data_IF_057469218394
#
_entry.id   IF_057469218394
#
_cell.length_a   1.000
_cell.length_b   1.000
_cell.length_c   1.000
_cell.angle_alpha   90.00
_cell.angle_beta   90.00
_cell.angle_gamma   90.00
#
_symmetry.space_group_name_H-M   'P 1'
#
loop_
_entity.id
_entity.type
_entity.pdbx_description
1 polymer ?
#
# COMPACT_ATOMS: atom_id res chain seq x y z
N UNK A 1 -48.02 4.42 -20.19
CA UNK A 1 -47.12 5.28 -21.14
C UNK A 1 -46.22 6.13 -20.73
N UNK A 2 -44.88 5.91 -20.30
CA UNK A 2 -44.05 6.01 -19.65
C UNK A 2 -43.03 7.23 -20.20
N UNK A 3 -42.80 8.27 -19.42
CA UNK A 3 -42.01 9.55 -20.05
C UNK A 3 -40.85 9.44 -19.56
N UNK A 4 -40.13 8.77 -20.20
CA UNK A 4 -38.17 8.65 -19.79
C UNK A 4 -38.24 10.34 -19.48
N UNK A 5 -37.65 10.89 -19.18
CA UNK A 5 -37.18 11.99 -18.49
C UNK A 5 -35.87 12.20 -18.94
N UNK A 6 -35.72 12.56 -20.29
CA UNK A 6 -34.52 12.83 -20.90
C UNK A 6 -33.65 14.11 -19.91
N UNK A 7 -32.68 13.38 -19.47
CA UNK A 7 -31.56 14.61 -18.88
C UNK A 7 -30.38 14.78 -19.84
N UNK A 8 -30.33 16.32 -19.45
CA UNK A 8 -29.39 16.73 -21.02
C UNK A 8 -28.39 16.02 -20.53
N UNK A 9 -27.48 15.09 -21.32
CA UNK A 9 -25.69 14.98 -21.40
C UNK A 9 -25.38 16.56 -20.86
N UNK A 10 -24.83 16.45 -19.87
CA UNK A 10 -23.80 17.09 -19.09
C UNK A 10 -22.48 17.36 -20.38
N UNK A 11 -22.43 17.61 -21.33
CA UNK A 11 -21.08 17.89 -22.12
C UNK A 11 -19.64 18.06 -21.28
N UNK A 12 -18.92 16.79 -20.94
CA UNK A 12 -17.67 16.30 -20.00
C UNK A 12 -16.89 16.94 -20.48
N UNK A 13 -16.20 18.34 -20.76
CA UNK A 13 -15.09 18.49 -21.23
C UNK A 13 -13.84 18.16 -20.49
N UNK A 14 -12.68 17.65 -21.23
CA UNK A 14 -11.73 16.49 -20.84
C UNK A 14 -10.62 17.83 -21.39
N UNK A 15 -9.35 18.52 -20.57
CA UNK A 15 -8.33 19.20 -21.04
C UNK A 15 -7.41 17.81 -20.57
N UNK A 16 -6.54 17.65 -21.16
CA UNK A 16 -5.38 17.44 -21.54
C UNK A 16 -4.29 18.64 -21.35
N UNK A 17 -3.30 18.40 -20.35
CA UNK A 17 -2.01 19.15 -20.35
C UNK A 17 -0.91 18.14 -20.33
N UNK A 18 0.57 18.68 -20.84
CA UNK A 18 1.60 18.18 -21.27
C UNK A 18 2.43 19.18 -20.18
N UNK A 19 3.41 18.58 -19.10
CA UNK A 19 4.70 18.87 -18.37
C UNK A 19 5.27 18.90 -18.23
N UNK A 20 6.67 19.18 -18.93
CA UNK A 20 8.18 19.03 -18.59
C UNK A 20 8.75 18.94 -17.00
N UNK A 21 8.49 18.20 -16.15
CA UNK A 21 8.95 18.31 -14.92
C UNK A 21 10.65 19.35 -14.52
N UNK A 22 11.21 19.22 -14.83
CA UNK A 22 12.60 19.77 -15.40
C UNK A 22 12.67 21.51 -15.08
N UNK A 23 11.52 21.21 -16.28
CA UNK A 23 11.31 23.01 -16.77
C UNK A 23 10.71 23.41 -15.65
N UNK A 24 10.35 23.37 -14.64
CA UNK A 24 9.37 24.03 -13.70
C UNK A 24 9.40 23.33 -12.25
N UNK A 25 9.14 24.82 -11.43
CA UNK A 25 10.05 24.01 -9.91
C UNK A 25 8.10 23.73 -9.20
N UNK A 26 8.10 23.21 -7.78
CA UNK A 26 7.53 22.14 -7.42
C UNK A 26 6.20 22.71 -7.31
N UNK A 27 6.49 24.53 -6.93
CA UNK A 27 4.98 25.14 -6.72
C UNK A 27 4.03 25.00 -8.31
N UNK A 28 4.39 25.27 -9.03
CA UNK A 28 3.64 25.20 -10.63
C UNK A 28 3.29 23.38 -10.51
N UNK A 29 4.12 22.52 -10.20
CA UNK A 29 3.73 21.30 -10.99
C UNK A 29 2.83 21.02 -9.65
N UNK A 30 3.11 20.69 -8.52
CA UNK A 30 1.82 20.48 -7.19
C UNK A 30 0.29 21.26 -7.26
N UNK A 31 0.59 22.54 -8.38
CA UNK A 31 -0.48 23.58 -8.59
C UNK A 31 -1.44 22.49 -9.70
N UNK A 32 -0.80 22.04 -10.72
CA UNK A 32 -1.21 21.17 -11.79
C UNK A 32 -1.59 20.06 -11.48
N UNK A 33 -0.96 19.32 -10.32
CA UNK A 33 -1.14 17.85 -9.85
C UNK A 33 -2.62 17.87 -9.46
N UNK A 34 -2.73 18.66 -8.24
CA UNK A 34 -4.43 19.22 -7.54
C UNK A 34 -5.25 19.23 -8.25
N UNK A 35 -5.13 19.79 -9.45
CA UNK A 35 -6.25 20.02 -10.29
C UNK A 35 -6.30 18.75 -11.24
N UNK A 36 -5.45 17.82 -11.37
CA UNK A 36 -5.61 16.95 -12.68
C UNK A 36 -6.26 15.61 -11.56
N UNK A 37 -7.74 15.09 -12.19
CA UNK A 37 -8.55 14.16 -12.18
C UNK A 37 -7.12 12.50 -12.30
N UNK A 38 -6.66 12.55 -13.59
CA UNK A 38 -5.44 11.80 -13.87
C UNK A 38 -4.15 12.45 -14.26
N UNK A 39 -3.54 11.84 -13.69
CA UNK A 39 -2.12 12.58 -13.67
C UNK A 39 -1.44 11.08 -14.11
N UNK A 40 -0.35 11.36 -15.47
CA UNK A 40 0.12 10.62 -15.59
C UNK A 40 2.16 10.76 -16.13
N UNK A 41 2.65 9.89 -14.97
CA UNK A 41 4.36 10.80 -15.07
C UNK A 41 5.09 9.68 -15.25
N UNK A 42 5.37 10.30 -17.04
CA UNK A 42 6.62 9.34 -17.65
C UNK A 42 8.18 9.43 -16.93
N UNK A 43 9.06 8.20 -16.84
CA UNK A 43 10.00 8.25 -16.52
C UNK A 43 11.18 7.54 -16.76
N UNK A 44 12.36 7.61 -17.20
CA UNK A 44 13.31 6.76 -18.09
C UNK A 44 14.37 6.86 -17.80
N UNK A 45 15.56 6.13 -17.53
CA UNK A 45 16.64 6.35 -17.36
C UNK A 45 17.14 4.67 -18.00
N UNK A 46 18.40 4.94 -19.47
CA UNK A 46 18.86 4.47 -20.01
C UNK A 46 18.31 2.95 -20.78
N UNK A 47 17.68 1.69 -19.85
CA UNK A 47 17.20 1.00 -20.17
C UNK A 47 15.83 0.49 -19.70
N UNK A 48 15.21 1.34 -18.90
CA UNK A 48 13.83 0.88 -18.18
C UNK A 48 13.31 2.62 -18.31
N UNK A 49 11.80 2.50 -19.42
CA UNK A 49 10.72 3.32 -19.31
C UNK A 49 9.50 2.54 -18.45
N UNK A 50 8.97 4.09 -17.49
CA UNK A 50 7.85 3.58 -16.93
C UNK A 50 6.90 4.66 -17.01
N UNK A 51 5.37 4.42 -16.84
CA UNK A 51 4.46 5.17 -16.85
C UNK A 51 3.83 4.96 -14.84
N UNK A 52 4.11 5.79 -14.33
CA UNK A 52 3.30 5.81 -13.31
C UNK A 52 1.92 6.65 -13.29
N UNK A 53 0.58 6.33 -13.63
CA UNK A 53 -1.34 6.54 -13.34
C UNK A 53 -1.39 6.95 -12.23
N UNK A 54 -1.90 8.02 -11.92
CA UNK A 54 -2.46 8.08 -10.40
C UNK A 54 -4.06 8.90 -11.15
N UNK A 55 -4.87 8.27 -10.41
CA UNK A 55 -6.43 8.72 -10.94
C UNK A 55 -7.13 8.81 -9.51
N UNK A 56 -7.80 9.82 -9.52
CA UNK A 56 -8.72 10.36 -8.22
C UNK A 56 -9.82 10.76 -8.47
N UNK A 57 -10.88 9.52 -7.85
CA UNK A 57 -11.99 9.49 -8.15
C UNK A 57 -12.61 10.57 -6.85
N UNK A 58 -14.28 11.36 -7.09
CA UNK A 58 -14.70 12.20 -6.36
C UNK A 58 -15.01 11.59 -5.04
N UNK A 59 -14.81 10.02 -5.04
CA UNK A 59 -15.44 9.19 -3.50
C UNK A 59 -14.99 8.19 -3.32
N UNK A 60 -13.56 7.98 -4.32
CA UNK A 60 -13.29 6.66 -3.96
C UNK A 60 -11.47 6.87 -3.72
N UNK A 61 -10.52 5.96 -2.62
CA UNK A 61 -9.49 6.20 -2.57
C UNK A 61 -8.79 6.42 -3.81
N UNK A 62 -7.09 7.44 -3.77
CA UNK A 62 -6.82 7.24 -5.29
C UNK A 62 -6.30 5.85 -5.79
N UNK A 63 -6.70 5.65 -6.98
CA UNK A 63 -6.09 4.76 -7.23
C UNK A 63 -4.02 4.94 -7.78
N UNK A 64 -3.19 4.43 -7.34
CA UNK A 64 -1.72 3.96 -8.15
C UNK A 64 -1.46 3.09 -8.79
N UNK A 65 -1.09 2.94 -10.23
CA UNK A 65 -0.64 1.91 -10.97
C UNK A 65 0.64 2.19 -11.30
N UNK A 66 1.70 1.59 -11.61
CA UNK A 66 2.98 1.63 -12.54
C UNK A 66 3.27 0.73 -13.30
N UNK A 67 3.14 1.17 -15.06
CA UNK A 67 3.40 0.09 -16.07
C UNK A 67 4.79 0.32 -16.99
N UNK A 68 5.33 -0.86 -17.05
CA UNK A 68 6.98 -0.46 -17.74
C UNK A 68 6.59 -0.55 -19.25
N UNK A 69 7.61 -0.13 -19.87
CA UNK A 69 7.15 -0.27 -21.02
C UNK A 69 8.43 0.12 -21.77
N UNK A 70 8.54 0.01 -23.55
CA UNK A 70 10.05 0.04 -23.68
C UNK A 70 9.34 0.54 -25.46
N UNK A 71 9.54 1.94 -26.04
CA UNK A 71 9.42 2.29 -27.47
C UNK A 71 10.73 1.98 -28.26
N UNK A 72 10.10 1.03 -29.00
CA UNK A 72 10.04 0.29 -30.52
C UNK A 72 10.64 1.87 -31.32
N UNK A 73 11.61 0.86 -32.11
CA UNK A 73 12.06 2.35 -33.61
C UNK A 73 10.88 2.97 -34.45
N UNK A 74 9.98 2.15 -34.12
CA UNK A 74 8.49 2.75 -34.95
C UNK A 74 7.69 3.73 -34.29
N UNK A 75 8.01 4.03 -32.91
CA UNK A 75 7.26 4.33 -31.86
C UNK A 75 6.03 3.65 -31.18
N UNK A 76 5.95 2.06 -31.75
CA UNK A 76 5.14 1.30 -30.93
C UNK A 76 5.64 1.38 -29.61
N UNK A 77 4.80 1.09 -28.42
CA UNK A 77 4.83 0.65 -27.15
C UNK A 77 4.59 -0.47 -27.07
N UNK A 78 5.89 -1.15 -26.34
CA UNK A 78 5.87 -2.72 -26.21
C UNK A 78 6.06 -2.62 -24.58
N UNK A 79 4.79 -2.82 -24.06
CA UNK A 79 4.08 -3.07 -22.17
C UNK A 79 4.84 -4.21 -21.90
N UNK A 80 5.28 -4.10 -21.10
CA UNK A 80 5.79 -5.38 -20.16
C UNK A 80 5.23 -5.23 -18.45
N UNK A 81 3.76 -6.05 -18.35
CA UNK A 81 3.37 -6.05 -17.49
C UNK A 81 3.93 -6.48 -16.26
N UNK A 82 5.23 -5.49 -15.65
CA UNK A 82 5.94 -5.60 -14.63
C UNK A 82 5.21 -5.89 -13.53
N UNK A 83 4.78 -6.90 -13.23
CA UNK A 83 4.35 -7.97 -11.50
C UNK A 83 5.34 -6.73 -10.58
N UNK A 84 4.64 -6.49 -9.19
CA UNK A 84 5.82 -5.98 -8.16
C UNK A 84 5.97 -7.32 -7.87
N UNK A 85 7.21 -6.88 -7.53
CA UNK A 85 8.51 -7.73 -7.62
C UNK A 85 7.91 -8.67 -6.31
N UNK A 86 7.53 -9.92 -7.07
CA UNK A 86 6.63 -11.21 -6.44
C UNK A 86 7.16 -12.39 -7.39
N UNK A 87 8.17 -12.51 -8.46
CA UNK A 87 8.45 -13.68 -9.49
C UNK A 87 9.76 -13.40 -10.02
N UNK A 88 10.68 -12.96 -9.62
CA UNK A 88 12.23 -14.16 -9.84
C UNK A 88 12.72 -14.92 -9.32
N UNK A 89 11.45 -15.69 -8.58
CA UNK A 89 12.28 -17.23 -7.89
C UNK A 89 12.35 -17.98 -9.36
N UNK A 90 13.13 -17.86 -10.60
CA UNK A 90 13.42 -18.95 -11.64
C UNK A 90 13.77 -19.74 -10.63
N UNK A 91 12.25 -21.06 -10.84
CA UNK A 91 12.77 -22.77 -10.55
C UNK A 91 13.49 -23.36 -11.69
N UNK A 92 14.95 -23.20 -11.48
CA UNK A 92 15.65 -23.73 -11.48
C UNK A 92 15.54 -24.93 -10.81
N UNK A 93 15.16 -26.76 -11.78
CA UNK A 93 15.30 -27.88 -10.91
C UNK A 93 16.63 -28.27 -10.62
N UNK A 94 17.95 -27.06 -10.47
CA UNK A 94 18.90 -27.76 -10.01
C UNK A 94 19.93 -26.36 -9.26
N UNK A 95 19.45 -25.78 -8.13
CA UNK A 95 20.29 -25.14 -7.14
C UNK A 95 20.29 -25.62 -5.68
N UNK A 96 21.09 -25.85 -5.64
CA UNK A 96 21.05 -26.20 -3.61
C UNK A 96 20.45 -25.18 -2.96
N UNK A 97 19.57 -25.57 -2.30
CA UNK A 97 18.82 -24.23 -1.11
C UNK A 97 19.72 -24.13 -0.60
N UNK A 98 20.85 -22.49 -0.76
CA UNK A 98 21.34 -21.50 -0.58
C UNK A 98 20.95 -20.93 0.59
N UNK A 99 20.99 -20.69 1.88
CA UNK A 99 20.08 -19.99 2.66
C UNK A 99 20.06 -18.37 2.17
N UNK A 100 19.46 -17.50 1.84
CA UNK A 100 19.31 -16.27 1.24
C UNK A 100 20.00 -15.14 2.26
N UNK A 101 20.32 -15.61 3.53
CA UNK A 101 20.74 -15.16 4.78
C UNK A 101 22.24 -15.12 4.81
N UNK A 102 22.91 -16.42 3.84
CA UNK A 102 24.42 -16.54 3.93
C UNK A 102 25.60 -15.55 3.38
N UNK A 103 25.27 -14.64 2.34
CA UNK A 103 25.73 -13.92 2.06
C UNK A 103 25.49 -12.09 3.12
N UNK A 104 24.96 -11.98 3.56
CA UNK A 104 24.76 -10.94 4.22
C UNK A 104 26.35 -10.33 4.93
N UNK A 105 26.71 -9.11 5.28
CA UNK A 105 27.47 -8.67 5.79
C UNK A 105 26.98 -8.52 7.63
N UNK A 106 25.71 -8.87 7.74
CA UNK A 106 25.55 -9.10 9.09
C UNK A 106 24.75 -9.78 9.59
N UNK A 107 24.56 -10.59 10.65
CA UNK A 107 23.58 -11.92 10.90
C UNK A 107 22.24 -11.60 11.09
N UNK A 108 21.69 -12.09 10.43
CA UNK A 108 20.35 -12.25 10.78
C UNK A 108 19.61 -13.34 11.68
N UNK A 109 20.48 -14.47 12.19
CA UNK A 109 20.34 -15.49 12.63
C UNK A 109 20.39 -15.35 13.95
N UNK A 110 19.55 -14.91 15.01
CA UNK A 110 19.77 -15.03 16.61
C UNK A 110 20.70 -16.42 17.27
N UNK A 111 21.94 -16.18 17.96
CA UNK A 111 22.55 -17.08 18.62
C UNK A 111 21.41 -17.49 19.37
N UNK A 112 21.79 -18.73 20.42
CA UNK A 112 21.08 -19.40 21.34
C UNK A 112 20.78 -18.71 22.59
N UNK A 113 22.10 -17.53 22.40
CA UNK A 113 22.33 -16.86 23.66
C UNK A 113 20.68 -15.51 23.49
N UNK A 114 20.82 -14.93 22.50
CA UNK A 114 19.90 -13.50 21.72
C UNK A 114 18.73 -14.40 22.11
N UNK A 115 18.09 -15.82 21.39
CA UNK A 115 17.07 -16.23 21.75
C UNK A 115 16.23 -15.87 23.16
N UNK A 116 17.70 -16.85 24.16
CA UNK A 116 16.96 -16.46 25.27
C UNK A 116 16.63 -15.38 26.16
N UNK A 117 17.46 -14.29 25.43
CA UNK A 117 17.50 -13.11 26.15
C UNK A 117 16.27 -12.27 25.41
N UNK A 118 16.06 -12.68 24.44
CA UNK A 118 15.18 -12.13 23.73
C UNK A 118 13.64 -12.77 24.38
N UNK A 119 13.54 -14.25 24.48
CA UNK A 119 12.54 -14.85 25.36
C UNK A 119 12.21 -14.68 26.62
N UNK A 120 13.09 -14.24 27.41
CA UNK A 120 13.47 -13.39 28.70
C UNK A 120 12.81 -12.03 29.04
N UNK A 121 12.72 -11.32 27.96
CA UNK A 121 12.64 -10.53 27.73
C UNK A 121 11.12 -9.66 27.99
N UNK A 122 10.76 -9.19 29.41
CA UNK A 122 9.28 -9.04 29.64
C UNK A 122 9.12 -7.50 29.20
N UNK A 123 7.85 -7.43 28.41
CA UNK A 123 7.30 -6.37 27.78
C UNK A 123 6.76 -5.36 28.51
N UNK A 124 7.21 -4.13 28.59
CA UNK A 124 7.08 -2.78 29.34
C UNK A 124 5.58 -2.93 30.04
N UNK A 125 4.67 -3.79 29.28
CA UNK A 125 3.35 -3.11 29.14
C UNK A 125 2.25 -4.68 28.99
N UNK A 126 3.24 -5.51 29.55
CA UNK A 126 2.25 -7.11 29.24
C UNK A 126 2.39 -7.32 30.80
N UNK A 127 1.02 -7.29 30.90
CA UNK A 127 0.08 -7.72 32.35
C UNK A 127 0.44 -9.25 32.13
N UNK A 128 0.91 -9.83 33.58
CA UNK A 128 0.17 -11.13 33.73
C UNK A 128 -1.05 -11.67 33.71
N UNK A 129 -1.28 -13.01 33.05
CA UNK A 129 -2.74 -13.45 33.09
C UNK A 129 -3.96 -12.96 34.31
N UNK A 130 -3.21 -13.26 35.67
CA UNK A 130 -3.77 -13.10 36.96
C UNK A 130 -4.48 -11.39 36.85
N UNK A 131 -3.17 -10.12 36.27
CA UNK A 131 -3.72 -9.05 36.50
C UNK A 131 -4.39 -8.73 35.05
N UNK A 132 -4.35 -9.29 34.29
CA UNK A 132 -5.42 -8.73 32.77
C UNK A 132 -6.71 -9.16 33.29
N UNK A 133 -6.92 -10.41 34.07
CA UNK A 133 -8.60 -11.14 34.24
C UNK A 133 -8.89 -9.79 35.78
N UNK A 134 -7.79 -9.54 36.52
CA UNK A 134 -8.35 -8.56 37.98
C UNK A 134 -8.80 -7.19 36.77
N UNK A 135 -8.20 -6.86 35.79
CA UNK A 135 -8.73 -5.54 35.42
C UNK A 135 -9.79 -5.75 34.42
N UNK A 136 -9.73 -6.99 33.56
CA UNK A 136 -10.97 -7.24 32.58
C UNK A 136 -12.28 -7.74 33.40
N UNK A 137 -12.20 -8.76 34.58
CA UNK A 137 -13.28 -8.78 35.28
C UNK A 137 -13.18 -8.08 36.19
N UNK A 138 -15.01 -7.48 36.38
CA UNK A 138 -15.37 -6.59 37.62
C UNK A 138 -15.16 -7.46 38.94
N UNK A 139 -14.18 -6.72 39.81
CA UNK A 139 -14.54 -7.19 41.23
C UNK A 139 -16.08 -6.89 41.69
N UNK A 140 -16.64 -8.04 42.10
CA UNK A 140 -17.70 -7.72 42.81
C UNK A 140 -17.74 -6.91 43.67
N UNK A 141 -18.63 -5.56 43.85
CA UNK A 141 -19.03 -4.36 44.32
C UNK A 141 -18.10 -3.08 43.87
N UNK A 142 -17.56 -3.37 42.51
CA UNK A 142 -17.08 -1.99 42.34
C UNK A 142 -17.53 -1.79 40.82
N UNK A 143 -18.29 -0.24 40.72
CA UNK A 143 -19.02 0.25 39.76
C UNK A 143 -17.70 -0.22 38.51
N UNK A 144 -18.12 -0.84 37.39
CA UNK A 144 -17.38 -1.20 35.99
C UNK A 144 -17.51 0.23 35.39
N UNK A 145 -15.96 0.47 35.08
CA UNK A 145 -16.13 2.34 33.80
C UNK A 145 -16.50 1.48 32.83
N UNK A 146 -17.43 1.55 31.85
CA UNK A 146 -17.58 1.74 30.78
C UNK A 146 -17.30 2.36 30.42
N UNK A 147 -16.46 2.20 29.28
CA UNK A 147 -15.83 2.61 28.05
C UNK A 147 -17.08 2.99 26.83
N UNK A 148 -17.42 4.29 26.77
CA UNK A 148 -18.70 4.61 25.53
C UNK A 148 -17.61 4.97 24.60
N UNK A 149 -17.53 4.31 23.21
CA UNK A 149 -16.51 4.33 22.35
C UNK A 149 -18.13 5.19 21.01
N UNK A 150 -17.68 6.03 21.07
CA UNK A 150 -18.41 6.60 19.75
C UNK A 150 -18.20 6.74 18.31
N UNK A 151 -17.83 5.66 17.24
CA UNK A 151 -17.30 5.69 16.14
C UNK A 151 -17.30 6.84 15.33
N UNK A 152 -16.05 7.84 15.48
CA UNK A 152 -16.46 8.95 14.60
C UNK A 152 -16.91 8.74 12.91
N UNK A 153 -16.82 9.70 12.27
CA UNK A 153 -16.76 9.65 10.58
C UNK A 153 -15.36 9.68 9.60
N UNK A 154 -14.34 9.02 10.77
CA UNK A 154 -13.06 8.85 9.89
C UNK A 154 -12.71 7.57 10.29
N UNK A 155 -13.59 7.02 11.75
CA UNK A 155 -12.96 5.32 11.79
C UNK A 155 -13.61 4.51 10.41
N UNK A 156 -12.62 4.20 9.92
CA UNK A 156 -12.56 3.46 8.78
C UNK A 156 -12.75 2.14 9.05
N UNK A 157 -14.00 1.08 9.67
CA UNK A 157 -14.05 0.01 9.44
C UNK A 157 -14.27 -0.68 8.44
N UNK A 158 -12.20 -0.16 7.65
CA UNK A 158 -12.46 -1.16 6.65
C UNK A 158 -13.27 -3.00 6.60
N UNK A 159 -13.48 -3.30 6.13
CA UNK A 159 -13.74 -4.71 5.78
C UNK A 159 -12.86 -5.83 5.98
N UNK A 160 -11.71 -5.92 5.53
CA UNK A 160 -10.57 -6.68 5.06
C UNK A 160 -9.65 -6.80 6.38
N UNK A 161 -10.38 -7.97 7.03
CA UNK A 161 -9.83 -8.66 8.47
C UNK A 161 -8.27 -8.46 8.07
N UNK A 162 -7.26 -8.22 8.24
CA UNK A 162 -5.77 -8.24 8.34
C UNK A 162 -5.15 -9.29 8.66
N UNK A 163 -6.16 -10.38 9.16
CA UNK A 163 -5.51 -11.80 9.46
C UNK A 163 -6.60 -12.91 8.43
N UNK A 164 -7.31 -12.29 7.19
CA UNK A 164 -7.98 -13.17 6.32
C UNK A 164 -6.84 -14.22 5.18
N UNK A 165 -5.57 -13.51 5.17
CA UNK A 165 -4.56 -13.82 4.28
C UNK A 165 -3.51 -14.45 5.20
N UNK A 166 -3.49 -15.15 6.95
CA UNK A 166 -2.95 -15.23 7.31
C UNK A 166 -2.94 -16.82 7.08
N UNK A 167 -2.56 -17.85 6.69
CA UNK A 167 -2.36 -19.03 6.10
C UNK A 167 -1.86 -19.75 7.38
N UNK A 168 -2.12 -20.04 8.33
CA UNK A 168 -1.67 -20.70 9.81
C UNK A 168 -1.50 -22.15 9.29
#
# INVERSE_FOLDING_TARGET
MSTAGDNPLIEQVRVLGLLHEELHGPGPVGAVSSLAHTEVTLSGKMDQTSASILCRRPQQRATYQTWWFSILPDFSLDLHEGLPLHSELHRDPHTTQVDPASHLTFNLHLSKKEREAKDSLTLPFQFSSEKQQALLHPVPGQTTGRIFYEPDAFDDVDQEDPDDDLDI
#
